data_IF_479069232709
#
_entry.id   IF_479069232709
#
_cell.length_a   1.000
_cell.length_b   1.000
_cell.length_c   1.000
_cell.angle_alpha   90.00
_cell.angle_beta   90.00
_cell.angle_gamma   90.00
#
_symmetry.space_group_name_H-M   'P 1'
#
loop_
_entity.id
_entity.type
_entity.pdbx_description
1 polymer ?
#
# COMPACT_ATOMS: atom_id res chain seq x y z
N UNK A 1 18.21 -5.69 18.78
CA UNK A 1 17.10 -4.43 19.13
C UNK A 1 16.49 -5.43 18.10
N UNK A 2 15.00 -5.59 18.38
CA UNK A 2 14.23 -6.41 17.48
C UNK A 2 13.52 -5.01 16.60
N UNK A 3 14.21 -5.10 15.31
CA UNK A 3 13.42 -4.17 14.57
C UNK A 3 12.26 -4.60 14.00
N UNK A 4 11.34 -3.52 14.18
CA UNK A 4 9.71 -4.22 13.98
C UNK A 4 9.67 -3.82 12.31
N UNK A 5 9.26 -4.89 11.53
CA UNK A 5 9.21 -5.16 10.32
C UNK A 5 7.96 -3.88 10.03
N UNK A 6 7.70 -3.37 8.44
CA UNK A 6 7.29 -2.79 7.90
C UNK A 6 6.17 -3.21 7.57
N UNK A 7 4.67 -2.49 8.23
CA UNK A 7 3.19 -2.54 7.97
C UNK A 7 3.40 -2.28 6.04
N UNK A 8 2.89 -2.72 5.09
CA UNK A 8 2.52 -2.55 3.88
C UNK A 8 1.10 -2.84 3.99
N UNK A 9 0.71 -1.23 3.33
CA UNK A 9 -0.77 -0.73 3.04
C UNK A 9 -1.30 -1.06 2.09
N UNK A 10 -1.67 -1.77 1.53
CA UNK A 10 -2.19 -1.75 0.56
C UNK A 10 -3.73 -0.80 -0.32
N UNK A 11 -3.01 0.45 -0.61
CA UNK A 11 -4.43 1.44 -0.55
C UNK A 11 -5.28 1.72 -2.18
N UNK A 12 -6.35 1.80 -2.17
CA UNK A 12 -7.32 2.31 -3.32
C UNK A 12 -7.61 3.95 -3.23
N UNK A 13 -8.82 4.10 -3.92
CA UNK A 13 -9.52 4.90 -3.36
C UNK A 13 -10.07 5.27 -1.78
N UNK A 14 -9.94 6.68 -1.20
CA UNK A 14 -10.81 7.09 -0.11
C UNK A 14 -9.70 7.55 0.73
N UNK A 15 -10.19 8.16 2.16
CA UNK A 15 -9.43 9.22 2.75
C UNK A 15 -8.90 7.74 3.74
N UNK A 16 -9.35 6.60 4.38
CA UNK A 16 -8.89 5.60 5.08
C UNK A 16 -6.97 5.33 4.86
N UNK A 17 -6.95 4.51 4.28
CA UNK A 17 -5.69 4.95 3.53
C UNK A 17 -4.67 5.63 4.46
N UNK A 18 -4.71 6.99 4.26
CA UNK A 18 -3.89 7.78 4.28
C UNK A 18 -4.00 8.08 5.80
N UNK A 19 -5.60 8.41 6.74
CA UNK A 19 -5.91 8.34 7.74
C UNK A 19 -4.81 7.26 8.71
N UNK A 20 -5.07 5.79 8.39
CA UNK A 20 -3.79 5.16 9.24
C UNK A 20 -2.38 5.35 8.91
N UNK A 21 -1.96 5.68 7.58
CA UNK A 21 -0.52 5.87 7.37
C UNK A 21 0.11 7.21 8.43
N UNK A 22 -0.94 8.43 8.60
CA UNK A 22 -0.67 9.24 9.69
C UNK A 22 -0.72 8.49 10.76
N UNK A 23 -1.69 7.76 11.45
CA UNK A 23 -1.28 7.31 12.45
C UNK A 23 -0.02 6.29 13.41
N UNK A 24 0.25 5.55 11.87
CA UNK A 24 1.67 4.98 11.90
C UNK A 24 2.47 5.68 11.84
N UNK A 25 2.62 6.72 10.99
CA UNK A 25 3.50 7.76 10.89
C UNK A 25 3.78 8.28 12.86
N UNK A 26 3.08 9.31 13.26
CA UNK A 26 2.70 9.67 14.56
C UNK A 26 3.57 8.57 15.72
N UNK A 27 3.11 6.96 15.77
CA UNK A 27 3.20 6.34 16.58
C UNK A 27 4.73 6.10 16.12
N UNK A 28 5.76 6.47 15.21
CA UNK A 28 7.09 5.98 14.58
C UNK A 28 7.04 4.26 14.55
N UNK A 29 5.75 3.96 13.48
CA UNK A 29 5.40 2.43 13.22
C UNK A 29 5.89 2.48 11.78
N UNK A 30 7.00 1.68 11.32
CA UNK A 30 7.54 2.22 10.33
C UNK A 30 6.37 1.65 9.00
N UNK A 31 5.90 1.58 7.78
CA UNK A 31 5.27 1.20 7.20
C UNK A 31 5.56 1.55 5.60
N UNK A 32 5.18 1.05 4.41
CA UNK A 32 5.27 1.10 3.06
C UNK A 32 3.90 1.37 2.55
N UNK A 33 3.86 2.50 1.74
CA UNK A 33 2.27 2.02 0.58
C UNK A 33 2.92 1.27 -0.63
N UNK A 34 1.69 0.67 -0.62
CA UNK A 34 1.35 -0.22 -2.22
C UNK A 34 -0.01 0.33 -2.56
N UNK A 35 0.01 1.88 -3.11
CA UNK A 35 -0.97 2.73 -3.60
C UNK A 35 -1.43 1.66 -5.19
N UNK A 36 -2.60 1.06 -5.63
CA UNK A 36 -3.56 0.39 -6.58
C UNK A 36 -3.24 1.36 -7.49
N UNK A 37 -2.61 1.51 -8.66
CA UNK A 37 -2.63 2.46 -9.98
C UNK A 37 -3.94 2.33 -10.60
N UNK A 38 -4.15 3.49 -11.19
CA UNK A 38 -5.51 3.80 -11.41
C UNK A 38 -6.94 3.77 -10.15
N UNK A 39 -6.08 3.63 -9.39
CA UNK A 39 -7.47 3.58 -7.71
C UNK A 39 -6.92 5.03 -7.29
N UNK A 40 -5.46 4.71 -6.60
CA UNK A 40 -4.99 5.36 -5.01
C UNK A 40 -4.55 7.19 -6.19
N UNK A 41 -4.86 8.32 -5.14
CA UNK A 41 -4.17 9.70 -5.51
C UNK A 41 -3.38 9.84 -5.50
N UNK A 42 -2.81 9.98 -6.81
CA UNK A 42 -0.82 10.33 -7.16
C UNK A 42 -0.48 11.67 -6.76
N UNK A 43 -1.39 12.46 -6.49
CA UNK A 43 -0.88 14.00 -5.73
C UNK A 43 -1.08 13.64 -4.53
N UNK A 44 -1.51 12.57 -3.68
CA UNK A 44 -1.15 12.24 -1.93
C UNK A 44 -0.26 11.37 -1.97
N UNK A 45 -0.01 9.92 -2.93
CA UNK A 45 0.70 9.10 -2.73
C UNK A 45 2.27 10.22 -2.91
N UNK A 46 2.15 10.58 -3.83
CA UNK A 46 3.60 11.31 -4.41
C UNK A 46 4.68 11.78 -3.44
N UNK A 47 4.24 12.18 -2.59
CA UNK A 47 4.46 12.85 -1.02
C UNK A 47 5.12 11.70 -0.14
N UNK A 48 4.99 10.47 -0.04
CA UNK A 48 5.09 9.36 0.59
C UNK A 48 6.18 8.25 0.07
N UNK A 49 6.86 7.47 1.26
CA UNK A 49 7.21 6.02 0.48
C UNK A 49 6.56 5.42 0.32
N UNK A 50 6.50 4.95 -1.33
CA UNK A 50 5.85 3.80 -1.44
C UNK A 50 6.25 3.33 -2.59
N UNK A 51 5.62 2.50 -3.42
CA UNK A 51 5.71 1.33 -4.22
C UNK A 51 4.11 1.10 -5.52
N UNK A 52 4.29 1.43 -6.62
CA UNK A 52 3.10 1.43 -7.53
C UNK A 52 2.77 0.51 -7.69
N UNK A 53 1.49 -0.40 -7.43
CA UNK A 53 0.92 -1.89 -7.49
C UNK A 53 0.02 -1.77 -8.53
N UNK A 54 0.50 -2.95 -9.71
CA UNK A 54 -1.38 -3.30 -10.58
C UNK A 54 -1.88 -4.13 -10.18
N UNK A 55 -2.80 -4.53 -9.44
CA UNK A 55 -3.98 -5.98 -9.47
C UNK A 55 -3.78 -6.78 -10.35
N UNK A 56 -3.55 -6.92 -11.67
CA UNK A 56 -3.37 -7.83 -12.48
C UNK A 56 -1.68 -8.58 -12.46
N UNK A 57 -1.02 -7.78 -11.61
CA UNK A 57 0.71 -8.02 -11.40
C UNK A 57 0.74 -8.60 -9.65
N UNK A 58 0.47 -9.98 -9.55
CA UNK A 58 0.42 -10.44 -8.56
C UNK A 58 2.19 -10.75 -8.22
N UNK A 59 2.47 -11.52 -9.14
CA UNK A 59 3.99 -12.09 -8.73
C UNK A 59 4.90 -10.59 -8.53
N UNK A 60 4.65 -10.00 -9.31
CA UNK A 60 5.89 -8.59 -9.15
C UNK A 60 5.06 -8.01 -7.65
N UNK A 61 3.96 -7.67 -7.18
CA UNK A 61 3.65 -7.83 -6.09
C UNK A 61 4.08 -8.00 -4.93
N UNK A 62 3.91 -9.32 -5.36
CA UNK A 62 4.28 -9.77 -3.77
C UNK A 62 6.21 -9.93 -3.93
N UNK A 63 7.07 -9.97 -4.98
CA UNK A 63 8.23 -9.88 -5.03
C UNK A 63 8.43 -8.13 -4.22
N UNK A 64 7.76 -7.19 -4.37
CA UNK A 64 7.58 -5.72 -3.49
C UNK A 64 7.74 -6.09 -2.52
N UNK A 65 6.57 -6.74 -1.87
CA UNK A 65 6.26 -7.50 -0.46
C UNK A 65 7.55 -7.93 0.19
N UNK A 66 8.10 -8.45 -0.16
CA UNK A 66 9.40 -9.33 -0.36
C UNK A 66 10.40 -8.50 0.15
N UNK A 67 11.08 -7.71 -0.85
CA UNK A 67 12.36 -6.72 -0.99
C UNK A 67 11.34 -5.29 0.20
N UNK A 68 10.47 -5.31 0.71
CA UNK A 68 10.31 -4.20 1.82
C UNK A 68 10.66 -5.11 3.13
N UNK A 69 10.63 -6.35 3.02
CA UNK A 69 10.46 -7.31 4.06
C UNK A 69 9.25 -7.33 4.99
N UNK A 70 8.10 -7.01 4.35
CA UNK A 70 7.01 -6.67 4.88
C UNK A 70 6.11 -8.05 5.44
N UNK A 71 5.48 -8.33 6.74
CA UNK A 71 4.91 -9.17 7.26
C UNK A 71 3.54 -8.94 7.47
N UNK A 72 3.51 -8.05 7.78
CA UNK A 72 1.57 -7.36 8.12
C UNK A 72 1.26 -6.35 6.72
N UNK A 73 0.27 -7.28 6.20
CA UNK A 73 -0.50 -6.38 5.09
C UNK A 73 -2.06 -5.56 5.44
N UNK A 74 -1.95 -4.90 5.13
CA UNK A 74 -3.56 -4.14 5.37
C UNK A 74 -4.09 -3.70 4.53
N UNK A 75 -5.03 -4.15 3.83
CA UNK A 75 -5.75 -3.96 2.77
C UNK A 75 -7.10 -2.61 2.45
N UNK A 76 -7.17 -1.33 2.13
CA UNK A 76 -8.03 -0.32 2.96
C UNK A 76 -8.08 0.37 1.67
N UNK A 77 -9.20 1.20 1.71
CA UNK A 77 -9.76 1.90 0.59
C UNK A 77 -11.14 1.33 -0.10
N UNK A 78 -11.54 2.22 -1.08
CA UNK A 78 -12.51 1.47 -2.07
C UNK A 78 -11.35 0.89 -2.88
N UNK A 79 -11.72 -0.24 -3.91
CA UNK A 79 -11.59 -0.17 -5.02
C UNK A 79 -12.59 -1.02 -6.13
N UNK A 80 -12.35 -0.32 -7.24
CA UNK A 80 -13.69 -0.63 -8.11
C UNK A 80 -13.07 -2.05 -9.00
N UNK A 81 -14.18 -3.04 -8.76
CA UNK A 81 -13.45 -4.34 -9.92
C UNK A 81 -13.02 -4.12 -10.93
N UNK A 82 -11.92 -4.77 -11.00
CA UNK A 82 -11.81 -4.84 -12.85
C UNK A 82 -12.52 -5.67 -13.16
N UNK A 83 -12.77 -5.32 -14.38
CA UNK A 83 -13.88 -5.96 -15.10
C UNK A 83 -12.84 -6.49 -16.25
N UNK A 84 -12.67 -8.01 -16.30
CA UNK A 84 -12.26 -8.49 -17.06
C UNK A 84 -12.88 -8.76 -18.96
N UNK A 85 -12.31 -8.37 -19.40
CA UNK A 85 -13.15 -8.34 -21.03
C UNK A 85 -12.15 -9.12 -21.88
N UNK A 86 -12.90 -10.58 -21.96
CA UNK A 86 -11.80 -11.51 -22.74
C UNK A 86 -12.16 -11.37 -24.30
#
# INVERSE_FOLDING_TARGET
MNIKKPIGIVMGQGALPMLLANHLKKNNIPFVLFPIEGQASQEVVSKHLHEWILLTRVKETIRLLQGWDVNTLVLLGMCDALLWVF
#
